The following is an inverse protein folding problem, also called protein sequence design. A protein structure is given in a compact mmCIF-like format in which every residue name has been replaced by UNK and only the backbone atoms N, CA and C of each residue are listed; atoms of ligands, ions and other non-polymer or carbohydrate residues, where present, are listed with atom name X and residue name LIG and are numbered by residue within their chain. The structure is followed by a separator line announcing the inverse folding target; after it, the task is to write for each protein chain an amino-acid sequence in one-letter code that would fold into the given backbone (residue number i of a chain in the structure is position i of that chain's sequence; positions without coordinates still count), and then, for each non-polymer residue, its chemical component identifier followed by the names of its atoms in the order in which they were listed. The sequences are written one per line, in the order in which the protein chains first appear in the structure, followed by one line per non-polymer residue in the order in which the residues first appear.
data_IF_319600277938
#
_entry.id   IF_319600277938
#
_cell.length_a   1.000
_cell.length_b   1.000
_cell.length_c   1.000
_cell.angle_alpha   90.00
_cell.angle_beta   90.00
_cell.angle_gamma   90.00
#
_symmetry.space_group_name_H-M   'P 1'
#
loop_
_entity.id
_entity.type
_entity.pdbx_description
1 polymer ?
#
# COMPACT_ATOMS: atom_id res chain seq x y z
N UNK A 1 -34.28 6.17 5.01
CA UNK A 1 -33.12 5.46 4.41
C UNK A 1 -32.00 6.58 3.98
N UNK A 2 -31.86 7.74 5.37
CA UNK A 2 -30.77 8.86 5.22
C UNK A 2 -29.26 8.09 5.59
N UNK A 3 -28.70 8.02 4.49
CA UNK A 3 -27.29 7.73 4.57
C UNK A 3 -26.49 8.93 5.15
N UNK A 4 -25.83 8.04 6.39
CA UNK A 4 -25.10 9.78 7.14
C UNK A 4 -23.78 9.44 6.45
N UNK A 5 -24.10 10.77 5.88
CA UNK A 5 -22.89 12.23 5.40
C UNK A 5 -22.07 12.10 6.29
N UNK A 6 -21.20 11.89 7.52
CA UNK A 6 -20.17 12.56 8.46
C UNK A 6 -19.11 11.58 8.58
N UNK A 7 -18.80 10.84 7.92
CA UNK A 7 -16.81 10.40 7.96
C UNK A 7 -16.44 10.27 6.77
N UNK A 8 -16.03 11.68 6.11
CA UNK A 8 -15.66 11.29 4.79
C UNK A 8 -13.79 11.14 4.47
N UNK A 9 -13.50 11.29 6.09
CA UNK A 9 -11.74 11.17 5.84
C UNK A 9 -11.56 9.75 6.01
N UNK A 10 -12.02 8.08 6.24
CA UNK A 10 -11.54 7.01 6.47
C UNK A 10 -11.59 6.71 5.13
N UNK A 11 -12.51 6.82 3.83
CA UNK A 11 -12.66 6.11 3.08
C UNK A 11 -11.69 6.73 1.89
N UNK A 12 -11.84 8.16 1.87
CA UNK A 12 -10.42 8.60 1.23
C UNK A 12 -9.02 8.63 1.23
N UNK A 13 -9.03 7.96 2.78
CA UNK A 13 -7.76 7.29 3.17
C UNK A 13 -7.39 6.26 2.48
N UNK A 14 -8.66 5.33 2.75
CA UNK A 14 -8.33 3.89 1.98
C UNK A 14 -8.30 3.99 0.98
N UNK A 15 -8.84 4.70 0.08
CA UNK A 15 -8.55 4.80 -1.41
C UNK A 15 -7.26 5.07 -2.35
N UNK A 16 -6.82 6.54 -1.05
CA UNK A 16 -5.20 6.83 -1.69
C UNK A 16 -4.67 5.74 -1.24
N UNK A 17 -4.48 4.93 0.52
CA UNK A 17 -3.78 3.98 0.12
C UNK A 17 -3.54 2.73 -0.64
N UNK A 18 -5.11 2.47 -1.19
CA UNK A 18 -5.49 1.57 -2.22
C UNK A 18 -4.44 1.89 -3.65
N UNK A 19 -4.79 3.11 -3.88
CA UNK A 19 -4.07 3.78 -5.00
C UNK A 19 -2.66 3.56 -5.07
N UNK A 20 -1.88 3.63 -3.49
CA UNK A 20 -0.51 3.62 -3.37
C UNK A 20 -0.30 2.07 -3.35
N UNK A 21 -0.52 1.38 -3.00
CA UNK A 21 -0.43 0.08 -2.75
C UNK A 21 -0.60 -1.02 -3.64
N UNK A 22 -1.57 -0.33 -4.26
CA UNK A 22 -1.38 -1.33 -5.76
C UNK A 22 -0.35 -1.19 -6.77
N UNK A 23 0.17 -0.52 -6.71
CA UNK A 23 1.34 0.26 -7.51
C UNK A 23 2.52 -0.75 -7.15
N UNK A 24 2.95 0.16 -6.03
CA UNK A 24 3.56 -0.75 -5.24
C UNK A 24 3.95 -2.27 -5.00
N UNK A 25 3.06 -2.74 -4.88
CA UNK A 25 2.67 -4.29 -5.08
C UNK A 25 3.10 -4.40 -6.37
N UNK A 26 2.69 -4.43 -7.45
CA UNK A 26 2.59 -4.73 -8.81
C UNK A 26 4.04 -4.41 -8.90
N UNK A 27 5.42 -3.17 -8.85
CA UNK A 27 6.63 -2.84 -8.74
C UNK A 27 7.60 -4.16 -8.12
N UNK A 28 6.85 -4.35 -6.43
CA UNK A 28 7.66 -5.26 -6.17
C UNK A 28 7.41 -6.92 -6.77
N UNK A 29 6.58 -7.28 -7.11
CA UNK A 29 6.35 -8.21 -8.00
C UNK A 29 6.61 -8.72 -9.11
N UNK A 30 7.13 -7.21 -10.20
CA UNK A 30 7.42 -7.57 -11.52
C UNK A 30 9.16 -7.55 -11.24
N UNK A 31 9.45 -6.54 -9.94
CA UNK A 31 11.14 -7.03 -9.35
C UNK A 31 11.36 -8.47 -8.98
N UNK A 32 10.84 -8.98 -8.23
CA UNK A 32 11.11 -10.13 -8.01
C UNK A 32 10.48 -11.16 -8.57
N UNK A 33 9.48 -11.08 -9.57
CA UNK A 33 9.28 -12.19 -10.73
C UNK A 33 10.82 -13.01 -11.46
N UNK A 34 11.72 -11.51 -11.96
CA UNK A 34 12.98 -11.98 -12.30
C UNK A 34 14.10 -12.84 -11.63
N UNK A 35 13.78 -12.08 -9.63
CA UNK A 35 14.82 -12.09 -9.26
C UNK A 35 14.73 -13.85 -8.27
N UNK A 36 13.47 -13.93 -8.03
CA UNK A 36 13.08 -15.38 -7.67
C UNK A 36 12.76 -16.63 -8.67
N UNK A 37 13.46 -16.36 -9.73
CA UNK A 37 12.81 -17.38 -10.81
C UNK A 37 13.34 -18.99 -10.07
N UNK A 38 12.49 -19.63 -9.87
CA UNK A 38 13.41 -20.96 -9.07
C UNK A 38 12.72 -21.07 -7.66
N UNK A 39 12.05 -19.68 -6.99
CA UNK A 39 11.58 -20.24 -5.77
C UNK A 39 10.52 -20.50 -5.00
N UNK A 40 10.51 -21.44 -3.94
CA UNK A 40 9.56 -21.68 -3.44
C UNK A 40 8.54 -20.29 -3.38
N UNK A 41 7.09 -20.46 -3.80
CA UNK A 41 6.13 -19.60 -3.16
C UNK A 41 6.14 -18.83 -2.09
N UNK A 42 6.12 -19.37 -0.90
CA UNK A 42 6.79 -18.86 -0.11
C UNK A 42 8.08 -18.57 0.63
N UNK A 43 8.84 -18.81 0.09
CA UNK A 43 10.15 -17.89 0.29
C UNK A 43 9.84 -16.31 -0.63
N UNK A 44 9.36 -16.52 -1.51
CA UNK A 44 9.04 -15.11 -2.44
C UNK A 44 8.11 -14.62 -1.78
N UNK A 45 6.72 -14.75 -1.05
CA UNK A 45 5.92 -14.02 -0.27
C UNK A 45 6.73 -13.56 1.15
N UNK A 46 7.13 -14.35 2.00
CA UNK A 46 8.33 -13.58 2.81
C UNK A 46 9.13 -12.62 2.37
N UNK A 47 9.97 -12.71 1.38
CA UNK A 47 10.42 -11.46 1.07
C UNK A 47 9.65 -9.93 0.73
N UNK A 48 8.40 -10.71 -0.40
CA UNK A 48 7.69 -9.75 -1.13
C UNK A 48 6.97 -8.68 0.92
N UNK A 49 6.27 -9.91 1.40
CA UNK A 49 5.16 -9.49 2.38
C UNK A 49 6.05 -7.50 3.35
N UNK A 50 7.13 -7.98 4.08
CA UNK A 50 8.23 -7.38 4.43
C UNK A 50 8.61 -5.70 3.73
N UNK A 51 9.19 -6.11 2.35
CA UNK A 51 8.73 -5.02 1.53
C UNK A 51 7.79 -3.82 1.14
N UNK A 52 6.31 -4.40 1.43
CA UNK A 52 5.63 -4.19 1.12
C UNK A 52 5.22 -3.51 2.30
N UNK A 53 5.47 -3.85 3.75
CA UNK A 53 4.71 -3.40 4.89
C UNK A 53 5.65 -2.25 4.99
N UNK A 54 7.51 -2.35 5.03
CA UNK A 54 8.34 -1.17 5.07
C UNK A 54 8.07 -0.10 4.02
N UNK A 55 7.38 -0.70 2.79
CA UNK A 55 7.32 0.73 2.25
C UNK A 55 6.04 1.63 2.13
N UNK A 56 4.85 0.84 3.14
CA UNK A 56 3.95 1.06 3.47
C UNK A 56 3.68 2.14 4.80
N UNK A 57 5.09 1.66 6.10
CA UNK A 57 4.92 2.33 6.77
C UNK A 57 6.27 3.63 6.78
N UNK A 58 6.93 3.60 6.00
CA UNK A 58 7.52 4.72 5.85
C UNK A 58 7.64 5.18 4.67
N UNK A 59 6.85 4.85 3.60
CA UNK A 59 6.18 5.60 2.31
C UNK A 59 5.28 5.88 2.43
N UNK A 60 4.11 5.40 2.43
CA UNK A 60 2.65 5.48 2.10
C UNK A 60 1.90 6.46 3.06
N UNK A 61 2.39 5.78 4.61
CA UNK A 61 1.65 6.81 5.85
C UNK A 61 2.63 8.04 5.94
N UNK A 62 3.50 8.09 5.98
CA UNK A 62 4.19 9.71 5.87
C UNK A 62 3.72 10.30 4.86
N UNK A 63 3.58 9.70 3.56
CA UNK A 63 3.52 10.80 2.54
C UNK A 63 1.95 11.19 2.47
N UNK A 64 0.98 10.29 3.03
CA UNK A 64 -0.21 10.71 3.56
C UNK A 64 -0.45 11.52 4.72
N UNK A 65 0.10 11.46 5.27
CA UNK A 65 0.32 12.09 6.86
C UNK A 65 0.48 13.33 6.81
N UNK A 66 1.93 13.59 5.90
CA UNK A 66 2.54 15.33 5.32
C UNK A 66 1.89 15.88 4.61
N UNK A 67 1.43 15.40 3.33
CA UNK A 67 0.62 15.93 2.30
C UNK A 67 -1.04 16.16 2.24
N UNK A 68 -1.82 15.24 3.53
CA UNK A 68 -2.95 15.62 3.69
C UNK A 68 -3.35 16.13 5.27
N UNK A 69 -2.62 16.23 5.78
CA UNK A 69 -2.94 16.96 7.72
C UNK A 69 -3.71 18.26 7.05
N UNK A 70 -3.09 19.11 5.94
CA UNK A 70 -3.74 20.15 6.01
C UNK A 70 -5.45 20.05 5.21
N UNK A 71 -5.84 18.61 4.48
CA UNK A 71 -7.05 18.87 4.02
C UNK A 71 -7.74 17.90 5.03
N UNK A 72 -7.53 17.75 6.14
CA UNK A 72 -8.11 17.16 7.53
C UNK A 72 -8.58 17.90 8.48
#
# INVERSE_FOLDING_TARGET
MSANASQPSRIRFALLIFLFVYPLVTIGLLILMPLTQGWPLPLRTLILVPVIVASMVWGVIPLIQTRLRHLL
#
